data_IF_015608431179
#
_entry.id   IF_015608431179
#
_cell.length_a   1.000
_cell.length_b   1.000
_cell.length_c   1.000
_cell.angle_alpha   90.00
_cell.angle_beta   90.00
_cell.angle_gamma   90.00
#
_symmetry.space_group_name_H-M   'P 1'
#
loop_
_entity.id
_entity.type
_entity.pdbx_description
1 polymer ?
#
# COMPACT_ATOMS: atom_id res chain seq x y z
N UNK A 1 -15.73 3.43 -3.65
CA UNK A 1 -15.58 3.80 -2.26
C UNK A 1 -16.93 3.54 -1.54
N UNK A 2 -17.91 3.28 -1.57
CA UNK A 2 -18.67 2.46 -0.74
C UNK A 2 -18.04 1.69 0.31
N UNK A 3 -17.23 0.88 -0.10
CA UNK A 3 -17.10 -0.16 0.86
C UNK A 3 -16.12 0.45 2.06
N UNK A 4 -15.00 1.33 1.62
CA UNK A 4 -14.10 2.24 2.52
C UNK A 4 -14.61 2.60 3.28
N UNK A 5 -15.54 3.23 3.09
CA UNK A 5 -16.82 4.13 3.55
C UNK A 5 -17.73 3.32 5.34
N UNK A 6 -18.03 2.66 4.44
CA UNK A 6 -18.69 1.73 5.46
C UNK A 6 -17.67 0.94 6.31
N UNK A 7 -16.95 0.29 6.13
CA UNK A 7 -15.82 -0.63 6.37
C UNK A 7 -15.36 0.94 7.72
N UNK A 8 -14.75 1.77 7.30
CA UNK A 8 -14.58 3.29 8.61
C UNK A 8 -15.89 3.22 9.28
N UNK A 9 -17.28 2.73 9.10
CA UNK A 9 -18.39 2.53 10.83
C UNK A 9 -18.38 1.50 10.79
N UNK A 10 -17.69 0.56 10.52
CA UNK A 10 -17.53 -0.50 11.43
C UNK A 10 -16.49 -0.99 12.40
N UNK A 11 -16.86 -0.45 13.45
CA UNK A 11 -15.98 -0.40 14.79
C UNK A 11 -15.65 -1.78 14.96
N UNK A 12 -15.87 -2.68 14.42
CA UNK A 12 -16.10 -4.26 14.97
C UNK A 12 -14.46 -4.71 13.87
N UNK A 13 -15.21 -4.12 12.30
CA UNK A 13 -13.21 -4.63 11.92
C UNK A 13 -12.24 -3.55 12.23
N UNK A 14 -12.60 -2.41 12.45
CA UNK A 14 -11.18 -1.51 12.78
C UNK A 14 -10.43 -1.76 14.26
N UNK A 15 -11.47 -2.55 15.17
CA UNK A 15 -10.45 -2.81 16.50
C UNK A 15 -10.23 -4.32 15.98
N UNK A 16 -10.46 -5.10 15.11
CA UNK A 16 -9.84 -6.06 14.63
C UNK A 16 -8.50 -6.08 14.01
N UNK A 17 -8.39 -4.63 13.12
CA UNK A 17 -7.23 -4.47 12.53
C UNK A 17 -6.30 -4.25 13.23
N UNK A 18 -6.61 -3.28 14.14
CA UNK A 18 -5.94 -3.20 15.10
C UNK A 18 -5.06 -3.87 15.85
N UNK A 19 -5.85 -4.94 16.58
CA UNK A 19 -5.16 -5.89 17.17
C UNK A 19 -4.49 -6.77 16.80
N UNK A 20 -4.74 -7.37 15.39
CA UNK A 20 -4.08 -7.92 14.38
C UNK A 20 -2.79 -7.44 13.58
N UNK A 21 -2.96 -5.64 13.85
CA UNK A 21 -1.35 -5.21 13.12
C UNK A 21 -0.47 -4.90 14.50
N UNK A 22 -0.59 -4.58 15.57
CA UNK A 22 -0.05 -4.59 16.62
C UNK A 22 0.83 -5.76 17.13
N UNK A 23 0.13 -7.19 16.67
CA UNK A 23 1.00 -7.95 16.83
C UNK A 23 2.00 -8.34 15.43
N UNK A 24 3.11 -7.42 15.52
CA UNK A 24 4.08 -7.70 14.29
C UNK A 24 3.80 -8.67 13.73
N UNK A 25 3.10 -9.43 13.08
CA UNK A 25 3.70 -10.77 12.14
C UNK A 25 5.03 -11.19 12.10
N UNK A 26 6.20 -12.08 12.92
CA UNK A 26 7.47 -11.96 12.30
C UNK A 26 7.08 -12.51 10.90
N UNK A 27 7.91 -11.44 9.94
CA UNK A 27 8.15 -11.76 8.52
C UNK A 27 8.63 -13.22 8.48
N UNK A 28 7.90 -14.51 7.98
CA UNK A 28 8.65 -15.72 8.03
C UNK A 28 9.99 -15.47 6.59
N UNK A 29 10.56 -15.32 6.69
CA UNK A 29 12.02 -15.03 5.88
C UNK A 29 12.86 -14.81 6.51
N UNK A 30 13.53 -16.33 7.15
CA UNK A 30 13.79 -17.44 6.07
C UNK A 30 14.25 -18.41 6.81
N UNK A 31 14.25 -19.81 6.97
CA UNK A 31 13.98 -21.21 7.62
C UNK A 31 15.38 -21.07 6.89
N UNK A 32 17.04 -20.49 7.69
CA UNK A 32 18.16 -21.81 7.35
C UNK A 32 17.85 -22.81 8.01
N UNK A 33 18.03 -23.80 7.27
CA UNK A 33 18.15 -25.74 8.31
C UNK A 33 19.44 -25.61 9.22
N UNK A 34 19.28 -25.48 10.52
CA UNK A 34 21.10 -26.36 11.42
C UNK A 34 20.12 -25.88 12.90
N UNK A 35 19.86 -27.14 13.21
CA UNK A 35 20.11 -27.46 14.57
C UNK A 35 19.51 -27.34 15.70
N UNK A 36 18.44 -28.24 15.96
CA UNK A 36 18.17 -28.45 17.60
C UNK A 36 18.44 -28.04 18.74
N UNK A 37 17.25 -27.30 19.23
CA UNK A 37 17.34 -27.16 20.90
C UNK A 37 16.07 -27.23 21.47
N UNK A 38 15.47 -27.68 22.23
CA UNK A 38 14.24 -28.30 22.94
C UNK A 38 14.11 -26.84 23.82
N UNK A 39 12.63 -26.60 23.55
CA UNK A 39 12.38 -25.97 24.99
C UNK A 39 10.66 -26.20 24.95
N UNK A 40 10.10 -26.55 26.20
CA UNK A 40 9.26 -27.28 26.58
C UNK A 40 7.92 -27.14 27.02
N UNK A 41 7.08 -26.22 26.10
CA UNK A 41 5.19 -26.00 26.26
C UNK A 41 4.96 -26.76 25.73
N UNK A 42 3.53 -27.32 26.54
CA UNK A 42 2.55 -28.67 26.14
C UNK A 42 1.90 -28.66 25.23
N UNK A 43 2.16 -29.80 24.56
CA UNK A 43 0.96 -30.25 23.24
C UNK A 43 -0.36 -30.38 23.83
N UNK A 44 -1.01 -29.41 23.38
CA UNK A 44 -2.82 -29.81 22.97
C UNK A 44 -3.36 -28.87 21.54
N UNK A 45 -2.43 -30.17 20.61
CA UNK A 45 -2.75 -29.38 19.23
C UNK A 45 -4.17 -29.20 18.50
N UNK A 46 -4.59 -28.35 18.29
CA UNK A 46 -5.47 -28.03 17.41
C UNK A 46 -4.86 -27.80 16.19
N UNK A 47 -4.76 -29.13 15.26
CA UNK A 47 -4.33 -29.13 14.38
C UNK A 47 -5.51 -29.19 13.08
N UNK A 48 -6.13 -28.54 13.15
CA UNK A 48 -7.65 -28.02 12.65
C UNK A 48 -7.16 -27.47 11.22
N UNK A 49 -6.92 -28.44 10.24
CA UNK A 49 -7.39 -27.77 8.72
C UNK A 49 -8.45 -26.99 8.77
N UNK A 50 -8.37 -26.21 8.75
CA UNK A 50 -9.77 -25.21 8.34
C UNK A 50 -9.40 -25.46 6.62
N UNK A 51 -10.45 -26.22 5.96
CA UNK A 51 -10.90 -26.07 4.75
C UNK A 51 -11.95 -25.31 4.47
N UNK A 52 -12.04 -23.72 4.26
CA UNK A 52 -12.87 -23.05 4.06
C UNK A 52 -13.91 -23.33 2.96
N UNK A 53 -15.09 -23.95 3.23
CA UNK A 53 -16.19 -24.56 2.12
C UNK A 53 -17.23 -23.24 1.66
N UNK A 54 -16.39 -22.79 0.48
CA UNK A 54 -17.13 -21.81 0.12
C UNK A 54 -18.35 -22.40 -0.78
N UNK A 55 -19.84 -21.90 -0.86
CA UNK A 55 -21.27 -22.48 -1.32
C UNK A 55 -20.99 -21.68 -2.95
N UNK A 56 -20.08 -21.10 -3.19
CA UNK A 56 -20.73 -20.46 -4.36
C UNK A 56 -20.53 -20.66 -5.85
N UNK A 57 -20.04 -21.88 -5.89
CA UNK A 57 -19.85 -22.76 -7.41
C UNK A 57 -18.43 -22.71 -7.25
N UNK A 58 -17.83 -22.07 -6.49
CA UNK A 58 -15.73 -21.98 -7.08
C UNK A 58 -15.40 -22.72 -5.91
N UNK A 59 -15.61 -23.82 -5.77
CA UNK A 59 -15.13 -24.98 -4.48
C UNK A 59 -13.46 -25.40 -4.86
N UNK A 60 -12.64 -25.00 -3.93
CA UNK A 60 -11.36 -26.18 -3.60
C UNK A 60 -11.55 -27.29 -3.62
N UNK A 61 -12.28 -28.30 -3.96
CA UNK A 61 -12.79 -29.30 -3.72
C UNK A 61 -11.87 -30.22 -4.59
N UNK A 62 -11.14 -31.34 -4.35
CA UNK A 62 -10.87 -32.36 -4.89
C UNK A 62 -11.47 -33.12 -5.91
N UNK A 63 -12.36 -32.59 -6.80
CA UNK A 63 -13.32 -33.29 -7.60
C UNK A 63 -12.51 -33.07 -9.07
N UNK A 64 -12.51 -34.42 -9.69
CA UNK A 64 -12.11 -34.57 -11.24
C UNK A 64 -13.41 -33.77 -11.52
N UNK A 65 -13.33 -32.60 -11.67
CA UNK A 65 -14.22 -32.26 -13.26
C UNK A 65 -14.53 -31.70 -14.24
N UNK A 66 -14.56 -33.20 -15.48
CA UNK A 66 -14.89 -33.75 -16.54
C UNK A 66 -15.95 -32.61 -17.28
N UNK A 67 -15.80 -31.48 -17.45
CA UNK A 67 -16.40 -30.05 -18.57
C UNK A 67 -15.76 -29.67 -19.45
N UNK A 68 -16.22 -30.48 -20.82
CA UNK A 68 -15.52 -29.70 -21.69
C UNK A 68 -16.23 -28.58 -22.50
N UNK A 69 -15.45 -27.40 -22.96
CA UNK A 69 -16.06 -26.17 -23.66
C UNK A 69 -15.47 -25.15 -22.56
N UNK A 70 -14.10 -24.52 -23.05
CA UNK A 70 -13.42 -23.39 -22.69
C UNK A 70 -12.39 -23.47 -21.74
N UNK A 71 -11.01 -23.41 -21.79
CA UNK A 71 -10.20 -23.44 -21.30
C UNK A 71 -10.77 -21.66 -20.20
N UNK A 72 -10.77 -21.61 -19.34
CA UNK A 72 -11.19 -20.47 -18.13
C UNK A 72 -9.46 -20.74 -17.79
N UNK A 73 -9.17 -19.55 -17.41
CA UNK A 73 -7.89 -19.38 -16.57
C UNK A 73 -8.32 -20.31 -15.15
N UNK A 74 -7.66 -21.06 -14.46
CA UNK A 74 -8.33 -21.57 -13.65
C UNK A 74 -7.57 -20.69 -12.31
N UNK A 75 -8.42 -19.77 -11.86
CA UNK A 75 -7.95 -18.74 -10.46
C UNK A 75 -8.12 -19.37 -9.54
N UNK A 76 -7.45 -20.31 -8.78
CA UNK A 76 -7.74 -21.16 -7.38
C UNK A 76 -7.87 -22.73 -8.02
N UNK A 77 -6.60 -22.94 -8.26
CA UNK A 77 -6.40 -25.15 -8.21
C UNK A 77 -5.08 -25.19 -7.47
N UNK A 78 -4.99 -26.19 -6.58
CA UNK A 78 -3.89 -26.97 -5.47
C UNK A 78 -3.09 -27.49 -6.68
N UNK A 79 -2.22 -26.30 -7.00
CA UNK A 79 -0.64 -27.15 -7.35
C UNK A 79 0.03 -27.02 -6.41
N UNK A 80 0.29 -27.91 -5.26
CA UNK A 80 1.21 -27.63 -3.98
C UNK A 80 2.08 -27.86 -4.01
N UNK A 81 3.13 -28.12 -5.13
CA UNK A 81 4.54 -28.63 -5.41
C UNK A 81 5.10 -28.64 -6.46
N UNK A 82 4.61 -27.60 -7.84
CA UNK A 82 5.04 -27.67 -8.77
C UNK A 82 5.45 -26.62 -9.54
N UNK A 83 5.98 -25.38 -9.20
CA UNK A 83 6.62 -25.04 -10.07
C UNK A 83 7.50 -23.91 -9.32
N UNK A 84 8.27 -23.24 -9.26
CA UNK A 84 9.02 -22.15 -8.74
C UNK A 84 8.21 -20.45 -9.06
N UNK A 85 6.85 -20.36 -9.99
CA UNK A 85 6.40 -19.38 -10.54
C UNK A 85 4.90 -19.79 -10.30
N UNK A 86 4.44 -20.34 -9.17
CA UNK A 86 2.67 -20.46 -9.26
C UNK A 86 1.84 -19.28 -9.44
N UNK A 87 2.76 -18.37 -8.86
CA UNK A 87 1.48 -17.09 -9.04
C UNK A 87 1.94 -16.15 -10.23
N UNK A 88 2.58 -16.78 -11.33
CA UNK A 88 2.71 -16.33 -12.41
C UNK A 88 1.06 -16.27 -13.46
N UNK A 89 0.61 -16.88 -12.46
CA UNK A 89 -0.87 -17.32 -13.52
C UNK A 89 -1.79 -16.63 -13.25
N UNK A 90 -2.13 -16.33 -11.94
CA UNK A 90 -2.64 -15.07 -11.26
C UNK A 90 -2.35 -13.79 -11.38
N UNK A 91 -1.28 -13.39 -10.96
CA UNK A 91 -0.82 -11.67 -11.54
C UNK A 91 -1.05 -12.00 -13.05
N UNK A 92 -0.94 -12.65 -13.76
CA UNK A 92 -1.30 -12.29 -15.65
C UNK A 92 -2.95 -12.05 -15.59
N UNK A 93 -3.65 -13.02 -14.85
CA UNK A 93 -5.17 -13.00 -14.79
C UNK A 93 -5.31 -11.36 -14.39
N UNK A 94 -4.76 -11.25 -12.96
CA UNK A 94 -4.83 -9.99 -12.64
C UNK A 94 -5.12 -8.39 -13.27
N UNK A 95 -3.51 -8.37 -14.12
CA UNK A 95 -3.28 -7.85 -15.45
C UNK A 95 -4.16 -7.43 -16.18
N UNK A 96 -4.61 -8.65 -17.04
CA UNK A 96 -5.81 -9.02 -17.85
C UNK A 96 -7.13 -8.26 -17.45
N UNK A 97 -7.90 -8.51 -16.12
CA UNK A 97 -8.76 -7.88 -15.79
C UNK A 97 -9.13 -6.88 -16.20
N UNK A 98 -7.77 -6.17 -14.93
CA UNK A 98 -7.86 -4.77 -14.92
C UNK A 98 -7.60 -4.03 -16.09
N UNK A 99 -6.66 -4.03 -16.96
CA UNK A 99 -6.68 -3.92 -18.35
C UNK A 99 -8.08 -3.91 -19.14
N UNK A 100 -9.12 -4.77 -18.89
CA UNK A 100 -10.35 -4.53 -19.17
C UNK A 100 -11.32 -3.63 -18.22
N UNK A 101 -10.92 -3.05 -17.56
CA UNK A 101 -12.05 -1.92 -16.88
C UNK A 101 -11.91 -2.45 -15.56
N UNK A 102 -11.74 -3.66 -14.68
CA UNK A 102 -11.52 -3.64 -13.45
C UNK A 102 -11.01 -2.93 -12.82
N UNK A 103 -10.85 -2.06 -11.77
CA UNK A 103 -9.92 -1.07 -11.29
C UNK A 103 -8.99 -1.36 -10.49
N UNK A 104 -9.39 -2.66 -9.80
CA UNK A 104 -7.94 -3.01 -8.42
C UNK A 104 -8.48 -4.47 -8.77
N UNK A 105 -7.34 -5.11 -8.36
CA UNK A 105 -7.56 -7.07 -7.98
C UNK A 105 -6.55 -6.65 -7.10
N UNK A 106 -6.69 -7.66 -5.89
CA UNK A 106 -5.92 -8.20 -5.06
C UNK A 106 -5.57 -9.22 -4.91
N UNK A 107 -4.54 -10.02 -4.58
CA UNK A 107 -3.86 -11.36 -4.51
C UNK A 107 -3.71 -11.56 -3.23
N UNK A 108 -4.22 -12.30 -2.49
CA UNK A 108 -3.75 -12.26 -0.57
C UNK A 108 -3.89 -14.02 -0.27
N UNK A 109 -3.21 -14.14 0.69
CA UNK A 109 -2.50 -15.15 1.18
C UNK A 109 -4.26 -15.65 2.12
N UNK A 110 -4.57 -16.50 1.62
CA UNK A 110 -6.06 -16.76 2.20
C UNK A 110 -5.62 -17.87 3.54
N UNK A 111 -4.25 -18.58 3.80
CA UNK A 111 -3.86 -19.38 5.08
C UNK A 111 -3.54 -18.61 6.36
N UNK A 112 -3.06 -16.44 6.00
CA UNK A 112 -2.71 -16.31 6.96
C UNK A 112 -4.24 -15.42 7.69
N UNK A 113 -4.42 -15.84 8.79
CA UNK A 113 -5.65 -15.13 9.83
C UNK A 113 -6.24 -13.93 9.30
N UNK A 114 -6.85 -13.06 9.00
CA UNK A 114 -6.97 -11.81 9.14
C UNK A 114 -6.54 -11.12 8.24
N UNK A 115 -6.13 -11.83 6.41
CA UNK A 115 -5.35 -11.04 5.55
C UNK A 115 -6.59 -10.76 4.91
N UNK A 116 -7.71 -10.81 4.48
CA UNK A 116 -8.50 -9.97 3.71
C UNK A 116 -9.15 -8.52 4.80
N UNK A 117 -8.79 -9.23 5.63
CA UNK A 117 -8.72 -7.82 6.42
C UNK A 117 -8.16 -6.98 6.58
N UNK A 118 -7.42 -7.23 6.73
CA UNK A 118 -5.48 -6.60 6.56
C UNK A 118 -5.63 -5.45 5.24
N UNK A 119 -5.74 -6.38 4.32
CA UNK A 119 -5.35 -5.69 2.73
C UNK A 119 -7.02 -5.05 2.83
N UNK A 120 -7.92 -4.90 3.22
CA UNK A 120 -9.07 -3.83 2.52
C UNK A 120 -9.48 -2.65 3.56
N UNK A 121 -8.65 -2.71 5.03
CA UNK A 121 -8.49 -1.98 5.87
C UNK A 121 -7.56 -1.49 6.19
N UNK A 122 -6.05 -1.57 6.06
CA UNK A 122 -4.68 -0.75 6.03
C UNK A 122 -4.54 -0.25 4.40
N UNK A 123 -3.59 0.75 4.80
CA UNK A 123 -3.47 1.52 3.08
C UNK A 123 -2.54 0.79 2.43
N UNK A 124 -1.55 0.45 3.21
CA UNK A 124 -0.20 -0.72 2.47
C UNK A 124 -0.76 -2.62 2.17
N UNK A 125 -1.94 -2.54 2.74
CA UNK A 125 -2.35 -3.83 2.95
C UNK A 125 -1.02 -5.47 3.08
N UNK A 126 -1.93 -6.99 2.97
CA UNK A 126 -0.61 -7.69 3.21
C UNK A 126 -0.41 -8.94 1.95
N UNK A 127 -1.26 -8.25 0.88
CA UNK A 127 -1.30 -8.90 0.00
C UNK A 127 -0.50 -8.16 -1.44
N UNK A 128 -0.72 -8.43 -2.31
CA UNK A 128 -0.13 -7.64 -3.71
C UNK A 128 -1.40 -7.50 -4.60
N UNK A 129 -1.29 -6.16 -4.85
CA UNK A 129 -2.15 -5.43 -5.42
C UNK A 129 -1.68 -4.24 -6.99
N UNK A 130 -2.84 -5.50 -7.66
CA UNK A 130 -2.73 -4.69 -9.31
C UNK A 130 -3.65 -3.72 -9.81
N UNK A 131 -3.42 -2.21 -9.72
CA UNK A 131 -4.63 -1.11 -9.94
C UNK A 131 -4.52 -0.93 -11.56
N UNK A 132 -5.21 -0.47 -12.62
CA UNK A 132 -5.40 0.06 -13.29
C UNK A 132 -5.14 1.81 -13.28
N UNK A 133 -5.42 1.79 -11.86
CA UNK A 133 -5.63 3.41 -11.65
C UNK A 133 -3.73 4.09 -11.03
N UNK A 134 -4.08 5.04 -10.72
CA UNK A 134 -2.71 5.44 -10.68
C UNK A 134 -2.89 5.29 -8.88
N UNK A 135 -2.34 4.12 -7.77
CA UNK A 135 -2.30 3.97 -6.91
C UNK A 135 -1.39 4.56 -5.95
N UNK A 136 0.12 4.87 -6.48
CA UNK A 136 1.22 6.39 -5.83
C UNK A 136 1.03 7.12 -6.83
N UNK A 137 1.26 8.03 -6.95
CA UNK A 137 2.18 9.30 -7.59
C UNK A 137 2.35 10.67 -6.95
N UNK A 138 2.80 11.08 -7.93
CA UNK A 138 4.12 12.36 -7.97
C UNK A 138 3.09 13.63 -8.44
N UNK A 139 2.35 14.48 -7.93
CA UNK A 139 2.05 15.88 -8.62
C UNK A 139 1.98 16.89 -7.90
N UNK A 140 2.00 17.86 -8.53
CA UNK A 140 1.87 19.34 -8.00
C UNK A 140 0.78 19.52 -6.66
N UNK A 141 0.48 20.01 -5.64
CA UNK A 141 -0.38 20.29 -4.67
C UNK A 141 -1.83 21.22 -5.14
N UNK A 142 -2.83 20.78 -5.13
CA UNK A 142 -3.88 21.45 -5.09
C UNK A 142 -4.99 21.90 -3.77
N UNK A 143 -5.41 23.03 -3.93
CA UNK A 143 -6.12 23.64 -2.60
C UNK A 143 -7.15 22.27 -1.60
N UNK A 144 -7.54 21.04 -2.43
CA UNK A 144 -8.22 20.24 -1.84
C UNK A 144 -6.80 19.57 -0.84
N UNK A 145 -5.82 19.24 -1.04
CA UNK A 145 -5.21 18.62 -1.02
C UNK A 145 -3.81 18.94 0.91
N UNK A 146 -4.71 20.72 1.17
CA UNK A 146 -3.91 21.20 2.39
C UNK A 146 -4.48 20.30 3.78
N UNK A 147 -5.36 19.84 3.48
CA UNK A 147 -5.32 18.88 4.95
C UNK A 147 -4.68 17.79 5.14
N UNK A 148 -4.35 17.12 4.16
CA UNK A 148 -3.22 16.45 3.66
C UNK A 148 -1.96 16.55 3.96
N UNK A 149 -1.57 17.73 3.52
CA UNK A 149 -0.23 18.16 3.80
C UNK A 149 0.03 18.83 4.64
N UNK A 150 -1.10 19.22 5.68
CA UNK A 150 -1.42 19.70 6.83
C UNK A 150 -0.80 18.76 8.03
N UNK A 151 -1.46 17.37 7.65
CA UNK A 151 -1.03 16.10 8.63
C UNK A 151 0.05 15.49 8.39
N UNK A 152 0.45 15.81 7.37
CA UNK A 152 2.75 15.64 7.43
C UNK A 152 3.02 16.20 7.78
N UNK A 153 2.85 17.62 8.09
CA UNK A 153 3.85 18.63 8.03
C UNK A 153 3.58 18.52 9.95
N UNK A 154 2.77 18.96 10.19
CA UNK A 154 2.62 18.94 12.47
C UNK A 154 3.21 18.61 13.14
N UNK A 155 3.13 17.35 12.47
CA UNK A 155 4.26 16.32 13.58
C UNK A 155 6.17 17.19 13.23
N UNK A 156 6.51 17.18 11.96
CA UNK A 156 7.43 17.76 12.03
C UNK A 156 7.86 19.60 12.69
N UNK A 157 6.44 20.10 12.44
CA UNK A 157 6.67 21.51 13.05
C UNK A 157 6.48 21.38 15.01
N UNK A 158 5.79 20.70 15.14
CA UNK A 158 5.87 20.24 17.02
C UNK A 158 7.30 19.63 17.46
N UNK A 159 8.00 18.91 16.53
CA UNK A 159 9.51 18.35 17.03
C UNK A 159 10.21 19.55 16.70
N UNK A 160 9.97 20.66 15.93
CA UNK A 160 11.29 22.02 15.80
C UNK A 160 11.75 21.26 14.13
N UNK A 161 11.91 20.27 13.85
CA UNK A 161 12.47 19.83 12.85
C UNK A 161 11.72 20.68 11.29
N UNK A 162 10.61 21.02 11.92
CA UNK A 162 10.07 22.19 10.08
C UNK A 162 9.64 23.32 11.34
N UNK A 163 9.84 24.65 10.38
CA UNK A 163 8.94 26.04 10.89
C UNK A 163 7.92 25.46 10.49
N UNK A 164 7.29 26.68 11.88
CA UNK A 164 5.98 26.53 11.82
C UNK A 164 5.29 27.82 11.06
N UNK A 165 4.02 27.09 10.26
CA UNK A 165 3.39 27.99 9.13
C UNK A 165 1.59 27.95 9.09
N UNK A 166 1.57 28.92 8.76
CA UNK A 166 -0.52 29.56 9.24
C UNK A 166 -0.75 28.43 8.02
N UNK A 167 -2.02 28.17 8.07
CA UNK A 167 -2.59 27.49 7.01
C UNK A 167 -3.15 28.31 5.82
N UNK A 168 -2.99 29.60 6.28
CA UNK A 168 -2.97 31.02 5.07
C UNK A 168 -1.43 31.18 4.33
N UNK A 169 -0.46 30.73 4.99
CA UNK A 169 1.27 30.65 4.16
C UNK A 169 1.06 29.52 3.60
N UNK A 170 0.40 28.52 3.70
CA UNK A 170 0.61 27.07 3.51
C UNK A 170 -0.05 26.59 2.02
N UNK A 171 -1.69 27.92 2.19
CA UNK A 171 -2.52 28.39 0.69
C UNK A 171 -1.85 29.00 -0.37
N UNK A 172 -0.99 30.33 -0.10
CA UNK A 172 -0.07 31.12 -0.81
C UNK A 172 0.57 30.60 -1.06
N UNK A 173 1.53 29.59 -0.83
CA UNK A 173 2.51 28.79 -1.35
C UNK A 173 2.39 28.10 -2.22
N UNK A 174 1.27 27.28 -2.25
CA UNK A 174 0.86 26.41 -2.34
C UNK A 174 0.87 25.69 -4.04
N UNK A 175 1.15 26.51 -4.96
CA UNK A 175 1.76 26.44 -6.35
C UNK A 175 2.97 25.55 -6.40
N UNK A 176 3.52 26.15 -4.85
CA UNK A 176 5.04 25.65 -4.98
C UNK A 176 5.08 24.36 -4.63
N UNK A 177 4.51 23.63 -3.99
CA UNK A 177 4.20 22.26 -3.74
C UNK A 177 4.09 21.16 -4.69
N UNK A 178 5.11 20.13 -4.48
CA UNK A 178 4.60 18.56 -4.91
C UNK A 178 4.28 18.05 -4.03
N UNK A 179 3.06 17.00 -4.07
CA UNK A 179 3.05 15.79 -2.95
C UNK A 179 3.03 14.60 -3.80
N UNK A 180 3.15 13.41 -2.59
CA UNK A 180 3.19 12.26 -3.38
C UNK A 180 1.80 11.75 -2.83
N UNK A 181 0.79 11.56 -3.61
CA UNK A 181 0.00 10.81 -2.97
C UNK A 181 -0.47 9.40 -3.45
N UNK A 182 -1.24 8.62 -2.35
CA UNK A 182 -1.20 7.33 -2.09
C UNK A 182 -2.50 6.96 -1.63
N UNK A 183 -3.20 6.49 -2.85
CA UNK A 183 -4.77 6.27 -2.68
C UNK A 183 -5.62 7.20 -1.87
N UNK A 184 -5.55 8.40 -2.60
CA UNK A 184 -5.99 9.64 -2.23
C UNK A 184 -5.51 10.27 -1.32
N UNK A 185 -4.48 9.96 -0.26
CA UNK A 185 -3.65 10.40 0.73
C UNK A 185 -2.74 10.61 0.57
N UNK A 186 -2.57 12.35 1.24
CA UNK A 186 -0.87 12.53 0.63
C UNK A 186 0.07 12.06 1.89
N UNK A 187 0.91 11.39 1.44
CA UNK A 187 1.80 10.81 2.37
C UNK A 187 3.11 11.34 2.24
N UNK A 188 3.29 12.21 1.29
CA UNK A 188 4.54 13.03 1.48
C UNK A 188 4.48 14.42 0.66
N UNK A 189 5.43 15.60 1.02
CA UNK A 189 5.30 16.75 0.08
C UNK A 189 6.21 17.16 0.75
N UNK A 190 6.79 18.73 -0.30
CA UNK A 190 7.40 19.15 -0.33
C UNK A 190 8.03 20.18 -1.33
N UNK A 191 8.28 21.23 -1.00
CA UNK A 191 8.11 22.81 -1.68
C UNK A 191 9.40 23.25 -2.77
N UNK A 192 9.63 24.09 -3.61
CA UNK A 192 10.89 24.61 -4.41
C UNK A 192 10.20 26.17 -4.07
N UNK A 193 10.79 27.03 -3.90
CA UNK A 193 10.80 28.32 -3.82
C UNK A 193 11.87 29.18 -4.67
N UNK A 194 12.16 28.79 -5.98
CA UNK A 194 12.71 29.46 -6.96
C UNK A 194 13.21 31.40 -6.36
N UNK A 195 14.84 31.54 -6.75
CA UNK A 195 15.13 32.80 -6.48
C UNK A 195 15.79 33.00 -7.62
N UNK A 196 15.32 33.66 -8.68
CA UNK A 196 15.53 34.21 -9.95
C UNK A 196 16.99 34.94 -10.33
N UNK A 197 16.61 35.63 -9.28
CA UNK A 197 18.12 36.64 -9.60
C UNK A 197 19.47 35.80 -9.05
N UNK A 198 19.36 35.10 -7.94
CA UNK A 198 20.42 34.20 -7.90
C UNK A 198 21.07 32.91 -8.28
N UNK A 199 19.80 32.54 -9.08
CA UNK A 199 19.77 31.42 -10.09
C UNK A 199 19.81 30.05 -9.10
N UNK A 200 19.53 30.17 -7.70
CA UNK A 200 19.10 29.30 -6.86
C UNK A 200 17.68 28.81 -6.40
N UNK A 201 17.62 27.81 -5.56
CA UNK A 201 16.03 27.48 -5.35
C UNK A 201 15.92 27.13 -4.49
N UNK A 202 15.42 27.32 -3.48
CA UNK A 202 15.25 26.84 -2.23
C UNK A 202 14.09 25.57 -1.81
N UNK A 203 14.56 24.35 -0.99
CA UNK A 203 13.30 23.26 -1.20
C UNK A 203 13.01 23.19 0.54
N UNK A 204 11.99 23.97 0.46
CA UNK A 204 11.21 23.85 1.63
C UNK A 204 10.19 22.72 1.94
N UNK A 205 9.84 22.98 3.59
CA UNK A 205 8.86 21.88 3.71
C UNK A 205 8.40 20.72 3.28
N UNK A 206 9.76 19.94 3.39
CA UNK A 206 10.06 18.91 3.06
C UNK A 206 9.92 17.59 3.95
N UNK A 207 8.13 17.04 3.66
CA UNK A 207 8.07 15.86 4.77
C UNK A 207 7.62 14.62 4.18
N UNK A 208 7.76 13.46 4.94
CA UNK A 208 7.48 11.98 4.65
C UNK A 208 6.50 11.69 6.00
N UNK A 209 5.36 11.11 6.01
CA UNK A 209 4.30 10.53 6.84
C UNK A 209 5.40 8.99 7.51
N UNK A 210 5.58 9.08 8.80
CA UNK A 210 6.03 8.11 9.76
C UNK A 210 6.11 6.72 8.90
N UNK A 211 5.20 6.25 8.66
CA UNK A 211 4.63 5.37 7.75
C UNK A 211 5.10 4.66 6.42
N UNK A 212 5.37 5.33 5.71
CA UNK A 212 6.41 5.18 4.38
C UNK A 212 7.64 6.17 4.36
N UNK A 213 8.36 6.41 5.53
CA UNK A 213 9.51 6.94 5.89
C UNK A 213 10.66 5.46 5.33
N UNK A 214 11.68 5.48 4.48
CA UNK A 214 12.89 4.48 4.39
C UNK A 214 12.59 3.59 3.19
N UNK A 215 11.43 4.56 2.44
CA UNK A 215 10.65 3.53 0.99
C UNK A 215 11.70 4.52 0.12
N UNK A 216 12.48 5.69 0.24
CA UNK A 216 12.87 6.39 -1.05
C UNK A 216 11.93 7.34 -1.36
N UNK A 217 11.23 8.03 -0.75
CA UNK A 217 9.78 8.56 -1.18
C UNK A 217 10.36 10.07 -0.98
N UNK A 218 11.66 10.62 -0.23
CA UNK A 218 12.25 11.97 0.45
C UNK A 218 12.99 11.69 -1.36
N UNK A 219 13.95 11.41 -1.77
CA UNK A 219 14.49 11.36 -2.69
C UNK A 219 13.95 11.66 -4.18
N UNK A 220 12.97 10.68 -3.94
CA UNK A 220 11.75 11.04 -5.35
C UNK A 220 11.25 12.27 -5.52
N UNK A 221 10.96 12.93 -4.41
CA UNK A 221 10.45 14.36 -4.41
C UNK A 221 11.51 14.94 -4.72
N UNK A 222 12.54 14.87 -3.69
CA UNK A 222 13.97 16.03 -4.48
C UNK A 222 14.25 15.49 -5.58
N UNK A 223 14.65 14.74 -6.26
CA UNK A 223 14.76 14.47 -7.79
C UNK A 223 13.64 15.03 -8.53
N UNK A 224 12.30 14.92 -8.30
CA UNK A 224 11.54 15.81 -8.79
C UNK A 224 11.28 16.99 -8.60
N UNK A 225 11.93 17.80 -7.57
CA UNK A 225 12.01 19.46 -7.54
C UNK A 225 13.21 19.77 -8.23
N UNK A 226 14.52 19.21 -8.43
CA UNK A 226 15.52 19.36 -8.76
C UNK A 226 14.86 19.21 -10.39
N UNK A 227 14.13 18.28 -10.96
CA UNK A 227 14.11 18.27 -12.52
C UNK A 227 12.80 19.46 -12.65
N UNK A 228 12.14 19.92 -11.99
CA UNK A 228 11.19 21.07 -11.62
C UNK A 228 12.07 22.49 -11.90
N UNK A 229 12.70 22.29 -11.27
CA UNK A 229 13.82 23.56 -11.55
C UNK A 229 14.69 23.89 -12.38
N UNK A 230 15.06 22.82 -12.97
CA UNK A 230 15.95 22.87 -14.60
C UNK A 230 14.71 23.31 -15.59
N UNK A 231 13.67 23.27 -15.89
CA UNK A 231 12.54 23.29 -16.27
C UNK A 231 12.59 24.55 -16.50
N UNK A 232 12.46 25.59 -15.36
CA UNK A 232 11.77 26.78 -14.70
C UNK A 232 12.93 27.62 -15.93
N UNK A 233 14.52 26.85 -15.49
CA UNK A 233 15.77 27.68 -15.82
C UNK A 233 15.55 27.38 -17.36
N UNK A 234 14.87 27.13 -18.19
CA UNK A 234 14.48 27.17 -19.42
C UNK A 234 13.99 27.62 -20.51
N UNK A 235 13.03 28.46 -19.31
CA UNK A 235 12.06 29.13 -20.11
C UNK A 235 12.75 30.79 -19.80
#
# INVERSE_FOLDING_TARGET
MLIRKLAKQSEIAANYVKVVGEEAIPSPCYIDSHEDGNLPWDEKGYKGRCNAMFQNGVGFDNGNGLWSGKQGFAIGGEERLSRLNGYLSELAAAAYVCRVGVQRVHIIDGTLGGSLLLELFTRDGVGTMVASDVYEGTRSARAADLPGIRRVIQPLEESGALIRRTNEELLKQLDSFMVVERDGSIIACAALIPFFDNNCGEVASIAVSPECRGQGQGDKLLGMLLCAYCSFKRI
#
